data_IF_387015555282
#
_entry.id   IF_387015555282
#
_cell.length_a   1.000
_cell.length_b   1.000
_cell.length_c   1.000
_cell.angle_alpha   90.00
_cell.angle_beta   90.00
_cell.angle_gamma   90.00
#
_symmetry.space_group_name_H-M   'P 1'
#
loop_
_entity.id
_entity.type
_entity.pdbx_description
1 polymer ?
#
# COMPACT_ATOMS: atom_id res chain seq x y z
N UNK A 1 16.54 -2.93 5.40
CA UNK A 1 14.88 -1.64 5.14
C UNK A 1 13.92 -2.15 5.70
N UNK A 2 13.47 -1.17 6.68
CA UNK A 2 11.79 -1.58 7.00
C UNK A 2 10.82 -1.40 6.23
N UNK A 3 10.11 -1.85 6.13
CA UNK A 3 8.60 -1.56 5.52
C UNK A 3 7.92 -2.08 6.62
N UNK A 4 6.41 -1.30 5.65
CA UNK A 4 5.37 -1.91 5.90
C UNK A 4 4.52 -2.14 4.90
N UNK A 5 4.11 -3.57 5.01
CA UNK A 5 3.44 -4.17 4.11
C UNK A 5 1.68 -4.52 4.37
N UNK A 6 1.04 -4.18 3.24
CA UNK A 6 0.05 -4.00 3.70
C UNK A 6 -0.73 -5.13 2.37
N UNK A 7 -1.70 -6.13 3.28
CA UNK A 7 -2.31 -7.14 2.17
C UNK A 7 -3.48 -6.60 2.09
N UNK A 8 -4.08 -6.38 0.90
CA UNK A 8 -5.29 -5.41 0.33
C UNK A 8 -6.10 -6.29 -0.10
N UNK A 9 -7.63 -6.50 0.09
CA UNK A 9 -8.67 -6.73 -0.50
C UNK A 9 -9.43 -5.52 -0.88
N UNK A 10 -9.93 -5.82 -1.90
CA UNK A 10 -10.77 -4.55 -2.45
C UNK A 10 -12.28 -4.86 -2.20
N UNK A 11 -13.24 -3.71 -2.08
CA UNK A 11 -14.70 -3.62 -1.81
C UNK A 11 -14.97 -4.87 -2.95
N UNK A 12 -16.10 -5.25 -1.98
CA UNK A 12 -16.92 -6.60 -2.86
C UNK A 12 -17.94 -6.15 -4.04
N UNK A 13 -18.05 -4.62 -3.90
CA UNK A 13 -19.03 -3.71 -5.19
C UNK A 13 -18.03 -3.30 -6.47
N UNK A 14 -16.89 -3.28 -6.13
CA UNK A 14 -15.20 -3.19 -7.36
C UNK A 14 -14.67 -4.56 -7.76
N UNK A 15 -14.85 -3.96 -8.92
CA UNK A 15 -13.88 -5.29 -9.52
C UNK A 15 -12.63 -4.95 -9.81
N UNK A 16 -11.78 -6.54 -9.97
CA UNK A 16 -10.18 -6.28 -9.63
C UNK A 16 -9.75 -5.25 -10.65
N UNK A 17 -10.32 -5.18 -12.45
CA UNK A 17 -9.23 -3.84 -12.92
C UNK A 17 -10.19 -2.62 -12.49
N UNK A 18 -10.98 -2.43 -12.12
CA UNK A 18 -11.32 -0.79 -11.62
C UNK A 18 -10.50 -0.78 -10.26
N UNK A 19 -10.44 -1.40 -9.07
CA UNK A 19 -9.73 -1.52 -8.03
C UNK A 19 -7.85 -1.33 -8.76
N UNK A 20 -7.68 -2.09 -9.41
CA UNK A 20 -6.21 -1.68 -9.87
C UNK A 20 -6.30 -0.45 -10.61
N UNK A 21 -7.09 -0.22 -11.60
CA UNK A 21 -7.00 1.29 -12.31
C UNK A 21 -7.00 2.06 -10.91
N UNK A 22 -8.11 2.08 -10.24
CA UNK A 22 -8.25 3.05 -9.17
C UNK A 22 -6.82 3.38 -8.28
N UNK A 23 -6.17 2.37 -7.84
CA UNK A 23 -5.23 2.64 -6.98
C UNK A 23 -3.97 2.88 -8.03
N UNK A 24 -3.97 2.44 -9.24
CA UNK A 24 -2.36 3.46 -9.45
C UNK A 24 -2.84 4.42 -10.20
N UNK A 25 -3.87 4.84 -11.05
CA UNK A 25 -3.75 6.18 -11.39
C UNK A 25 -4.85 7.06 -10.58
N UNK A 26 -5.56 7.11 -9.04
CA UNK A 26 -5.83 7.87 -8.67
C UNK A 26 -5.38 7.84 -6.99
N UNK A 27 -5.55 6.99 -6.50
CA UNK A 27 -4.83 6.77 -5.14
C UNK A 27 -3.66 7.36 -5.04
N UNK A 28 -2.84 6.68 -5.71
CA UNK A 28 -1.14 6.58 -5.93
C UNK A 28 -1.06 8.15 -6.26
N UNK A 29 -1.52 8.81 -7.07
CA UNK A 29 -1.18 10.58 -7.55
C UNK A 29 -1.80 11.04 -6.47
N UNK A 30 -2.68 10.69 -6.20
CA UNK A 30 -3.06 11.43 -4.60
C UNK A 30 -2.03 11.26 -3.12
N UNK A 31 -1.50 10.36 -3.04
CA UNK A 31 -0.31 10.01 -2.14
C UNK A 31 0.15 10.77 -2.07
N UNK A 32 1.07 11.21 -3.65
CA UNK A 32 2.03 11.56 -4.31
C UNK A 32 2.03 13.30 -3.61
N UNK A 33 0.75 13.85 -3.86
CA UNK A 33 0.83 15.00 -4.19
C UNK A 33 0.25 15.45 -2.85
N UNK A 34 -0.54 14.57 -1.72
CA UNK A 34 -1.16 15.02 -0.38
C UNK A 34 0.31 15.21 0.67
N UNK A 35 1.44 13.77 0.71
CA UNK A 35 2.25 14.00 1.40
C UNK A 35 3.34 15.22 1.55
N UNK A 36 3.29 16.00 2.91
CA UNK A 36 4.22 17.04 2.71
C UNK A 36 5.79 16.91 2.60
N UNK A 37 6.56 17.74 2.10
CA UNK A 37 7.92 17.45 1.74
C UNK A 37 8.88 16.73 2.59
N UNK A 38 8.93 16.99 3.85
CA UNK A 38 9.20 16.23 5.02
C UNK A 38 8.74 14.51 5.41
N UNK A 39 7.54 14.80 5.21
CA UNK A 39 7.01 13.18 4.75
C UNK A 39 7.53 12.49 4.08
N UNK A 40 7.96 12.95 2.66
CA UNK A 40 7.85 12.47 1.47
C UNK A 40 9.38 12.24 1.49
N UNK A 41 10.27 12.91 2.02
CA UNK A 41 11.43 12.65 2.39
C UNK A 41 12.09 11.33 2.97
N UNK A 42 11.28 10.62 3.97
CA UNK A 42 11.57 9.67 5.10
C UNK A 42 10.99 8.14 4.63
N UNK A 43 9.85 8.14 3.14
CA UNK A 43 9.81 7.33 2.37
C UNK A 43 11.01 6.77 0.89
N UNK A 44 11.57 5.91 0.85
CA UNK A 44 12.29 5.68 0.43
C UNK A 44 11.98 4.40 -0.98
N UNK A 45 10.92 3.39 -0.39
CA UNK A 45 10.44 2.82 -1.58
C UNK A 45 8.49 2.85 -1.62
N UNK A 46 8.12 2.87 -2.87
CA UNK A 46 6.70 2.20 -2.35
C UNK A 46 6.58 1.40 -3.62
N UNK A 47 5.84 0.64 -3.43
CA UNK A 47 5.52 -0.43 -4.45
C UNK A 47 3.83 -1.10 -4.17
N UNK A 48 3.32 -1.49 -5.32
CA UNK A 48 2.13 -2.13 -5.58
C UNK A 48 2.33 -3.20 -6.01
N UNK A 49 2.12 -4.53 -5.99
CA UNK A 49 2.21 -5.75 -6.04
C UNK A 49 1.01 -6.07 -6.35
N UNK A 50 0.22 -6.21 -7.70
CA UNK A 50 -1.26 -6.38 -8.08
C UNK A 50 -1.01 -8.04 -8.40
N UNK A 51 -2.28 -8.70 -7.55
CA UNK A 51 -2.33 -10.00 -8.52
C UNK A 51 -3.07 -10.26 -9.65
N UNK A 52 -2.32 -11.44 -10.30
CA UNK A 52 -2.68 -11.74 -11.56
C UNK A 52 -3.40 -13.11 -11.40
N UNK A 53 -4.21 -13.27 -12.23
CA UNK A 53 -5.15 -14.24 -12.34
C UNK A 53 -4.00 -15.57 -13.28
N UNK A 54 -4.42 -16.63 -12.92
CA UNK A 54 -3.41 -17.41 -13.70
C UNK A 54 -4.18 -18.28 -14.63
N UNK A 55 -5.27 -18.35 -15.24
CA UNK A 55 -6.07 -18.83 -16.24
C UNK A 55 -7.54 -18.79 -15.49
N UNK A 56 -8.08 -19.45 -16.53
CA UNK A 56 -9.50 -19.17 -16.80
C UNK A 56 -10.13 -20.31 -15.29
N UNK A 57 -11.00 -19.87 -14.49
CA UNK A 57 -11.42 -20.89 -13.63
C UNK A 57 -11.25 -21.07 -12.33
N UNK A 58 -9.58 -20.40 -11.93
CA UNK A 58 -9.55 -19.59 -11.20
C UNK A 58 -10.20 -18.93 -10.12
N UNK A 59 -10.01 -19.18 -8.70
CA UNK A 59 -10.39 -18.42 -7.69
C UNK A 59 -9.25 -16.95 -7.60
N UNK A 60 -10.82 -15.95 -7.13
CA UNK A 60 -9.34 -14.86 -6.51
C UNK A 60 -8.75 -15.15 -5.54
N UNK A 61 -7.09 -14.64 -5.72
CA UNK A 61 -6.43 -14.30 -4.71
C UNK A 61 -6.74 -13.99 -3.65
N UNK A 62 -7.02 -14.33 -2.06
CA UNK A 62 -6.99 -14.38 -1.07
C UNK A 62 -6.95 -12.60 -0.70
N UNK A 63 -6.31 -11.94 -1.47
CA UNK A 63 -5.63 -10.78 -1.24
C UNK A 63 -5.68 -9.76 -2.55
N UNK A 64 -5.66 -8.71 -3.66
CA UNK A 64 -5.82 -8.83 -4.61
C UNK A 64 -4.59 -6.87 -4.63
N UNK A 65 -4.09 -6.78 -3.55
CA UNK A 65 -2.62 -5.73 -3.66
C UNK A 65 -1.61 -6.38 -2.68
N UNK A 66 -0.50 -6.38 -2.43
CA UNK A 66 0.59 -6.00 -1.59
C UNK A 66 1.00 -5.22 -1.60
N UNK A 67 1.05 -4.16 -0.72
CA UNK A 67 1.83 -2.75 -1.04
C UNK A 67 2.83 -2.94 -0.29
N UNK A 68 3.90 -2.25 -0.33
CA UNK A 68 4.75 -2.10 0.38
C UNK A 68 5.54 -0.27 0.58
N UNK A 69 5.25 0.22 1.43
CA UNK A 69 5.87 1.45 1.39
C UNK A 69 7.36 1.30 2.75
N UNK A 70 8.59 1.18 2.16
CA UNK A 70 9.59 1.08 3.02
C UNK A 70 10.38 2.67 3.21
N UNK A 71 11.29 2.40 4.51
CA UNK A 71 12.12 3.48 5.42
C UNK A 71 13.50 2.79 5.52
N UNK A 72 14.30 3.61 5.90
CA UNK A 72 15.87 3.64 6.05
C UNK A 72 15.57 3.00 7.36
N UNK A 73 14.44 3.71 8.28
CA UNK A 73 14.31 2.88 9.57
C UNK A 73 13.74 2.86 10.38
N UNK A 74 13.15 2.21 11.58
CA UNK A 74 12.01 2.27 12.61
C UNK A 74 11.37 4.01 12.29
N UNK A 75 12.67 4.85 13.07
CA UNK A 75 12.06 6.43 13.34
C UNK A 75 11.34 7.12 11.96
N UNK A 76 11.98 7.01 10.71
CA UNK A 76 11.57 7.17 9.53
C UNK A 76 10.04 6.77 9.90
N UNK A 77 9.78 5.26 9.65
CA UNK A 77 8.45 4.78 9.46
C UNK A 77 7.41 5.52 10.12
N UNK A 78 7.57 5.84 11.86
CA UNK A 78 7.30 6.41 12.46
C UNK A 78 6.89 8.30 12.22
N UNK A 79 7.34 8.45 11.61
CA UNK A 79 7.39 9.58 11.09
C UNK A 79 6.00 9.36 9.75
N UNK A 80 6.37 8.51 9.15
CA UNK A 80 4.88 8.49 8.01
C UNK A 80 4.11 8.10 8.95
N UNK A 81 4.06 7.03 9.90
CA UNK A 81 2.81 6.88 10.46
C UNK A 81 2.15 7.90 11.64
N UNK A 82 2.71 9.12 12.03
CA UNK A 82 2.21 9.89 12.60
C UNK A 82 1.34 10.88 11.76
N UNK A 83 1.85 10.83 11.00
CA UNK A 83 1.02 11.94 9.35
C UNK A 83 -0.16 10.93 9.04
N UNK A 84 0.16 9.80 8.95
CA UNK A 84 -0.95 9.00 8.08
C UNK A 84 -2.12 8.68 8.75
N UNK A 85 -1.56 8.25 10.26
CA UNK A 85 -2.97 8.52 11.06
C UNK A 85 -3.61 9.62 11.90
N UNK A 86 -2.69 11.08 11.69
CA UNK A 86 -3.16 12.29 11.91
C UNK A 86 -4.03 12.72 11.15
N UNK A 87 -4.59 13.96 11.83
CA UNK A 87 -5.70 14.77 10.65
C UNK A 87 -5.48 14.81 9.12
N UNK A 88 -4.64 15.47 8.89
CA UNK A 88 -3.96 15.19 7.70
C UNK A 88 -3.91 14.18 6.65
N UNK A 89 -3.60 12.81 7.38
CA UNK A 89 -3.61 11.49 6.74
C UNK A 89 -5.09 11.82 6.38
N UNK A 90 -6.04 12.08 6.93
CA UNK A 90 -7.49 11.48 6.87
C UNK A 90 -7.70 11.24 4.98
N UNK A 91 -7.30 12.43 4.64
CA UNK A 91 -7.14 12.78 2.73
C UNK A 91 -6.99 11.30 2.35
N UNK A 92 -5.45 10.53 2.79
CA UNK A 92 -5.68 9.35 2.33
C UNK A 92 -6.70 7.97 2.77
N UNK A 93 -6.56 8.00 3.86
CA UNK A 93 -7.69 7.13 4.67
C UNK A 93 -8.73 7.37 4.06
N UNK A 94 -9.83 8.14 3.92
CA UNK A 94 -11.03 8.20 2.93
C UNK A 94 -10.95 7.81 2.01
N UNK A 95 -9.82 8.07 0.92
CA UNK A 95 -9.93 7.88 -0.37
C UNK A 95 -9.78 6.22 -0.29
N UNK A 96 -8.93 5.49 0.48
CA UNK A 96 -8.92 4.12 0.90
C UNK A 96 -10.48 3.63 1.01
N UNK A 97 -11.49 4.44 1.82
CA UNK A 97 -12.31 3.44 2.14
C UNK A 97 -13.50 3.49 0.55
N UNK A 98 -12.71 4.03 -0.26
CA UNK A 98 -13.80 4.11 -1.82
C UNK A 98 -13.53 2.82 -2.29
N UNK A 99 -12.32 2.20 -2.40
CA UNK A 99 -11.80 0.56 -3.51
C UNK A 99 -11.16 -0.43 -2.51
N UNK A 100 -10.85 -0.20 -1.24
CA UNK A 100 -10.58 -1.09 -0.22
C UNK A 100 -11.69 -1.56 0.59
N UNK A 101 -11.44 -2.95 1.21
CA UNK A 101 -12.63 -3.40 2.16
C UNK A 101 -11.36 -3.40 3.22
N UNK A 102 -11.12 -2.38 4.15
CA UNK A 102 -10.41 -1.72 4.92
C UNK A 102 -10.26 -2.49 6.22
N UNK A 103 -11.64 -3.55 6.45
CA UNK A 103 -11.75 -4.35 7.33
C UNK A 103 -10.77 -5.40 7.17
N UNK A 104 -10.72 -5.83 6.12
CA UNK A 104 -10.41 -7.34 5.70
C UNK A 104 -8.47 -6.68 5.72
N UNK A 105 -8.19 -5.38 5.71
CA UNK A 105 -6.65 -5.34 5.43
C UNK A 105 -5.93 -5.95 6.37
N UNK A 106 -4.62 -6.55 6.46
CA UNK A 106 -3.74 -6.63 7.45
C UNK A 106 -2.19 -6.03 6.96
N UNK A 107 -2.15 -5.47 8.00
CA UNK A 107 -0.84 -4.33 8.11
C UNK A 107 0.55 -5.12 8.99
N UNK A 108 1.52 -5.43 8.34
CA UNK A 108 2.59 -5.77 9.27
C UNK A 108 3.61 -5.13 8.71
N UNK A 109 4.64 -5.25 10.06
CA UNK A 109 5.71 -4.10 9.73
C UNK A 109 7.00 -5.20 9.77
N UNK A 110 7.90 -5.36 8.10
CA UNK A 110 9.10 -6.22 8.20
C UNK A 110 10.26 -5.54 8.25
N UNK A 111 11.28 -6.10 8.20
CA UNK A 111 12.81 -5.94 8.20
C UNK A 111 12.77 -6.62 7.18
N UNK A 112 13.61 -6.21 5.82
CA UNK A 112 13.87 -6.90 4.77
C UNK A 112 15.23 -7.45 5.05
N UNK A 113 15.50 -8.88 4.24
CA UNK A 113 16.54 -9.08 4.50
C UNK A 113 16.60 -10.14 3.05
N UNK A 114 17.73 -9.37 2.00
CA UNK A 114 17.89 -9.82 0.91
C UNK A 114 18.46 -11.39 1.09
N UNK A 115 17.86 -12.15 0.46
CA UNK A 115 19.21 -13.82 0.78
C UNK A 115 19.33 -14.26 -0.45
N UNK A 116 20.46 -14.50 -0.62
CA UNK A 116 21.46 -15.00 -1.55
C UNK A 116 21.82 -14.26 -3.24
N UNK A 117 21.55 -14.34 -3.96
CA UNK A 117 22.42 -13.41 -4.90
C UNK A 117 22.34 -12.34 -4.94
N UNK A 118 23.13 -11.61 -5.40
CA UNK A 118 23.47 -10.01 -5.59
C UNK A 118 22.40 -9.74 -7.20
N UNK A 119 21.46 -9.81 -6.84
CA UNK A 119 20.48 -9.64 -7.88
C UNK A 119 20.21 -8.18 -7.58
#
# INVERSE_FOLDING_TARGET
MIKIVALIKRRADVTLDTFREYYEHSHAPLFQRSIPDDVAAVITHYVQNHAVRLGDGTTDAPYDCITEIGFDDIEWMRTWSRWYLGEEGKVLRDDEERFMDTSRRVVIVTDEHRIGTDV
#
